data_IF_085045649701
#
_entry.id   IF_085045649701
#
_cell.length_a   1.000
_cell.length_b   1.000
_cell.length_c   1.000
_cell.angle_alpha   90.00
_cell.angle_beta   90.00
_cell.angle_gamma   90.00
#
_symmetry.space_group_name_H-M   'P 1'
#
loop_
_entity.id
_entity.type
_entity.pdbx_description
1 polymer ?
#
# COMPACT_ATOMS: atom_id res chain seq x y z
N UNK A 1 14.56 -32.30 31.29
CA UNK A 1 13.29 -31.89 31.50
C UNK A 1 12.64 -30.47 30.94
N UNK A 2 13.58 -30.10 30.03
CA UNK A 2 13.25 -29.13 29.20
C UNK A 2 12.15 -29.23 28.01
N UNK A 3 11.51 -30.46 28.42
CA UNK A 3 10.45 -31.07 27.03
C UNK A 3 9.03 -30.67 26.89
N UNK A 4 8.95 -29.75 28.07
CA UNK A 4 7.34 -29.57 28.10
C UNK A 4 7.83 -27.65 28.86
N UNK A 5 8.67 -27.44 28.73
CA UNK A 5 8.76 -25.94 28.80
C UNK A 5 7.82 -24.92 27.50
N UNK A 6 8.82 -24.83 26.76
CA UNK A 6 8.25 -24.34 25.41
C UNK A 6 6.62 -24.53 25.30
N UNK A 7 6.55 -25.77 25.16
CA UNK A 7 4.94 -25.58 25.00
C UNK A 7 3.69 -25.56 25.72
N UNK A 8 4.04 -25.27 27.30
CA UNK A 8 3.49 -24.68 28.42
C UNK A 8 3.63 -23.67 28.27
N UNK A 9 4.53 -23.05 27.94
CA UNK A 9 4.84 -21.14 27.76
C UNK A 9 3.90 -20.42 27.25
N UNK A 10 3.94 -21.36 25.18
CA UNK A 10 2.85 -21.00 24.30
C UNK A 10 1.36 -21.03 25.33
N UNK A 11 1.15 -22.15 25.79
CA UNK A 11 -0.41 -22.33 26.09
C UNK A 11 -0.50 -21.11 27.34
N UNK A 12 0.32 -20.93 28.33
CA UNK A 12 -0.03 -20.40 29.04
C UNK A 12 -0.36 -18.52 28.73
N UNK A 13 0.61 -17.91 27.89
CA UNK A 13 0.30 -16.49 26.70
C UNK A 13 -0.98 -16.56 26.03
N UNK A 14 -1.13 -18.00 25.35
CA UNK A 14 -2.21 -18.13 24.85
C UNK A 14 -3.82 -17.70 25.99
N UNK A 15 -3.38 -18.73 26.70
CA UNK A 15 -4.63 -18.53 27.94
C UNK A 15 -5.03 -16.59 28.41
N UNK A 16 -3.62 -16.36 28.56
CA UNK A 16 -3.61 -15.03 29.40
C UNK A 16 -4.26 -13.35 28.28
N UNK A 17 -3.46 -14.04 27.16
CA UNK A 17 -3.71 -13.33 25.77
C UNK A 17 -5.55 -13.49 25.17
N UNK A 18 -6.01 -14.82 25.85
CA UNK A 18 -7.42 -14.83 25.03
C UNK A 18 -8.39 -14.25 26.09
N UNK A 19 -7.99 -13.81 27.00
CA UNK A 19 -8.99 -13.63 27.69
C UNK A 19 -8.49 -11.74 27.65
N UNK A 20 -7.55 -11.02 28.07
CA UNK A 20 -7.54 -9.68 27.78
C UNK A 20 -8.03 -9.39 26.16
N UNK A 21 -7.99 -9.71 25.06
CA UNK A 21 -8.27 -9.59 23.71
C UNK A 21 -9.83 -9.38 23.83
N UNK A 22 -10.51 -10.53 24.49
CA UNK A 22 -12.18 -10.72 23.89
C UNK A 22 -12.61 -9.62 25.43
N UNK A 23 -11.98 -9.26 27.06
CA UNK A 23 -12.27 -7.91 27.35
C UNK A 23 -12.01 -6.53 26.45
N UNK A 24 -11.03 -6.45 26.36
CA UNK A 24 -10.85 -5.44 25.84
C UNK A 24 -11.71 -5.00 24.72
N UNK A 25 -12.17 -5.84 23.74
CA UNK A 25 -13.07 -5.71 22.38
C UNK A 25 -14.19 -5.28 22.98
N UNK A 26 -14.69 -6.03 23.97
CA UNK A 26 -16.09 -5.71 24.88
C UNK A 26 -16.30 -4.20 25.52
N UNK A 27 -15.15 -3.46 26.03
CA UNK A 27 -15.34 -2.54 26.86
C UNK A 27 -15.00 -1.61 25.88
N UNK A 28 -14.90 -1.41 24.76
CA UNK A 28 -14.44 -0.40 24.01
C UNK A 28 -15.33 0.01 22.93
N UNK A 29 -16.45 -0.94 22.87
CA UNK A 29 -17.87 -0.84 21.76
C UNK A 29 -18.47 -1.90 21.87
N UNK A 30 -19.68 -1.97 21.94
CA UNK A 30 -20.68 -3.17 21.94
C UNK A 30 -20.00 -3.83 20.86
N UNK A 31 -20.08 -5.50 20.85
CA UNK A 31 -19.62 -6.42 19.81
C UNK A 31 -21.10 -6.48 18.98
N UNK A 32 -20.48 -6.90 17.69
CA UNK A 32 -21.26 -6.39 16.41
C UNK A 32 -22.54 -7.77 16.42
N UNK A 33 -23.77 -7.28 15.91
CA UNK A 33 -24.87 -8.99 15.64
C UNK A 33 -24.54 -9.99 14.93
N UNK A 34 -24.90 -11.22 14.80
CA UNK A 34 -24.14 -12.12 13.37
C UNK A 34 -24.57 -12.10 12.69
N UNK A 35 -24.02 -12.19 11.80
CA UNK A 35 -24.71 -11.94 10.28
C UNK A 35 -25.73 -13.22 10.25
N UNK A 36 -25.29 -14.18 10.36
CA UNK A 36 -26.28 -15.52 9.92
C UNK A 36 -27.15 -15.66 11.72
N UNK A 37 -28.34 -16.32 11.74
CA UNK A 37 -28.69 -16.60 12.71
C UNK A 37 -30.00 -17.04 12.12
N UNK A 38 -30.82 -18.30 13.02
CA UNK A 38 -32.01 -19.14 13.21
C UNK A 38 -32.83 -18.74 13.79
N UNK A 39 -34.40 -18.28 12.57
CA UNK A 39 -35.41 -17.16 13.53
C UNK A 39 -35.72 -18.05 14.96
N UNK A 40 -35.57 -19.06 14.63
CA UNK A 40 -36.28 -19.91 16.10
C UNK A 40 -35.31 -20.03 17.37
N UNK A 41 -33.77 -19.45 17.19
CA UNK A 41 -32.63 -19.07 17.87
C UNK A 41 -32.09 -17.84 18.31
N UNK A 42 -32.83 -17.05 18.06
CA UNK A 42 -32.22 -15.28 17.72
C UNK A 42 -30.84 -15.22 18.59
N UNK A 43 -30.02 -14.48 18.06
CA UNK A 43 -28.89 -13.79 18.93
C UNK A 43 -29.38 -13.51 20.54
N UNK A 44 -28.56 -14.50 21.24
CA UNK A 44 -28.38 -13.30 22.87
C UNK A 44 -26.94 -12.56 22.85
N UNK A 45 -27.29 -11.03 22.78
CA UNK A 45 -25.53 -10.87 23.09
C UNK A 45 -25.28 -10.98 24.64
N UNK A 46 -23.89 -11.15 24.91
CA UNK A 46 -23.53 -11.54 26.04
C UNK A 46 -23.23 -10.11 27.34
N UNK A 47 -24.02 -10.13 28.34
CA UNK A 47 -24.32 -9.25 29.12
C UNK A 47 -23.11 -8.47 29.81
N UNK A 48 -22.10 -9.34 29.69
CA UNK A 48 -20.58 -8.85 30.52
C UNK A 48 -19.62 -9.17 29.83
N UNK A 49 -18.42 -8.27 29.94
CA UNK A 49 -17.38 -8.73 29.45
C UNK A 49 -16.33 -9.96 30.23
N UNK A 50 -16.95 -10.06 31.67
CA UNK A 50 -16.25 -11.18 32.20
C UNK A 50 -17.23 -12.84 32.07
N UNK A 51 -18.32 -12.60 31.87
CA UNK A 51 -19.17 -14.19 31.43
C UNK A 51 -18.19 -14.75 29.66
N UNK A 52 -18.37 -13.63 28.78
CA UNK A 52 -17.80 -13.73 27.59
C UNK A 52 -16.50 -14.62 28.10
N UNK A 53 -15.44 -13.64 28.18
CA UNK A 53 -13.80 -14.16 29.13
C UNK A 53 -14.08 -15.70 29.73
N UNK A 54 -14.99 -15.86 30.63
CA UNK A 54 -15.02 -17.33 31.45
C UNK A 54 -15.29 -18.44 30.41
N UNK A 55 -16.81 -18.16 29.19
CA UNK A 55 -17.13 -19.03 28.35
C UNK A 55 -15.38 -19.52 27.56
N UNK A 56 -14.89 -18.06 27.02
CA UNK A 56 -13.74 -18.41 26.22
C UNK A 56 -13.12 -19.53 26.76
N UNK A 57 -12.23 -18.75 28.27
CA UNK A 57 -11.08 -19.33 28.66
C UNK A 57 -11.26 -20.63 29.51
N UNK A 58 -12.69 -21.17 29.44
CA UNK A 58 -13.35 -22.99 29.89
C UNK A 58 -12.93 -23.57 28.87
N UNK A 59 -13.76 -22.94 27.71
CA UNK A 59 -13.51 -23.70 26.18
C UNK A 59 -12.22 -24.48 26.01
N UNK A 60 -10.94 -23.10 26.02
CA UNK A 60 -9.90 -23.13 25.67
C UNK A 60 -9.24 -23.97 26.84
N UNK A 61 -9.31 -24.22 27.97
CA UNK A 61 -8.70 -24.89 28.89
C UNK A 61 -9.09 -26.33 28.95
N UNK A 62 -10.19 -26.58 27.96
CA UNK A 62 -10.94 -28.41 27.96
C UNK A 62 -10.15 -28.81 26.82
N UNK A 63 -10.50 -27.65 25.89
CA UNK A 63 -9.76 -28.27 24.43
C UNK A 63 -8.29 -28.12 24.52
N UNK A 64 -7.92 -28.92 25.40
CA UNK A 64 -6.45 -29.41 25.03
C UNK A 64 -6.00 -29.70 23.73
N UNK A 65 -6.53 -30.76 23.00
CA UNK A 65 -6.13 -31.81 21.90
C UNK A 65 -6.36 -30.86 21.42
N UNK A 66 -7.38 -29.96 20.71
CA UNK A 66 -7.54 -28.59 19.56
C UNK A 66 -6.09 -27.69 19.67
N UNK A 67 -5.68 -26.97 20.81
CA UNK A 67 -4.64 -26.17 20.96
C UNK A 67 -3.50 -27.16 20.66
N UNK A 68 -3.24 -28.97 20.62
CA UNK A 68 -1.95 -29.00 20.15
C UNK A 68 -2.14 -29.11 18.79
N UNK A 69 -3.06 -29.50 18.37
CA UNK A 69 -2.82 -29.30 16.22
C UNK A 69 -3.04 -28.27 16.20
N UNK A 70 -3.26 -26.72 16.35
CA UNK A 70 -3.35 -25.66 16.52
C UNK A 70 -1.92 -25.29 16.04
N UNK A 71 -1.29 -25.37 17.30
CA UNK A 71 0.18 -25.85 17.51
C UNK A 71 0.92 -26.38 16.41
N UNK A 72 0.74 -27.82 15.98
CA UNK A 72 0.93 -28.22 15.43
C UNK A 72 0.93 -28.10 13.37
N UNK A 73 -0.03 -26.92 13.16
CA UNK A 73 -0.38 -26.35 12.32
C UNK A 73 0.56 -25.03 12.23
N UNK A 74 1.21 -24.70 13.08
CA UNK A 74 2.17 -23.64 13.07
C UNK A 74 3.51 -23.94 12.73
N UNK A 75 3.80 -25.06 13.56
CA UNK A 75 4.73 -26.02 13.96
C UNK A 75 5.39 -26.39 12.41
N UNK A 76 4.47 -26.74 11.36
CA UNK A 76 4.62 -27.37 9.97
C UNK A 76 5.14 -26.17 9.39
N UNK A 77 4.48 -25.42 9.63
CA UNK A 77 4.81 -24.06 8.41
C UNK A 77 6.41 -23.37 8.78
N UNK A 78 6.05 -22.97 10.29
CA UNK A 78 7.16 -21.89 10.45
C UNK A 78 8.53 -22.33 10.81
N UNK A 79 8.62 -23.71 11.50
CA UNK A 79 9.58 -24.96 12.18
C UNK A 79 10.59 -24.41 11.38
N UNK A 80 11.81 -23.45 10.91
CA UNK A 80 12.99 -23.91 10.67
C UNK A 80 13.94 -25.00 10.26
N UNK A 81 14.18 -25.03 9.07
CA UNK A 81 14.91 -26.70 8.69
C UNK A 81 16.27 -26.87 9.94
N UNK A 82 16.88 -26.00 10.26
CA UNK A 82 18.15 -26.15 10.89
C UNK A 82 17.60 -26.45 12.13
N UNK A 83 16.24 -26.26 12.86
CA UNK A 83 15.67 -27.10 14.05
C UNK A 83 15.14 -27.91 13.69
N UNK A 84 14.31 -28.80 12.41
CA UNK A 84 14.25 -30.03 11.84
C UNK A 84 15.12 -31.06 12.03
N UNK A 85 16.49 -30.43 11.93
CA UNK A 85 17.77 -31.21 11.31
C UNK A 85 18.82 -31.52 12.63
N UNK A 86 18.40 -30.60 13.51
CA UNK A 86 18.97 -30.92 15.04
C UNK A 86 19.44 -32.76 15.51
N UNK A 87 20.23 -32.08 16.45
CA UNK A 87 20.68 -33.92 17.15
C UNK A 87 19.75 -34.27 17.28
N UNK A 88 18.93 -33.45 18.59
CA UNK A 88 18.06 -33.86 19.32
C UNK A 88 16.75 -32.43 18.62
N UNK A 89 16.12 -33.07 17.44
CA UNK A 89 14.91 -32.38 16.99
C UNK A 89 14.03 -31.76 18.25
N UNK A 90 13.88 -32.43 19.27
CA UNK A 90 12.44 -32.29 20.62
C UNK A 90 13.30 -31.28 21.08
N UNK A 91 14.08 -31.56 21.65
CA UNK A 91 14.61 -30.07 22.49
C UNK A 91 14.59 -28.89 21.79
N UNK A 92 15.23 -29.07 20.42
CA UNK A 92 15.33 -27.82 19.61
C UNK A 92 14.05 -27.02 19.50
N UNK A 93 13.07 -28.07 19.26
CA UNK A 93 11.29 -27.21 18.77
C UNK A 93 11.06 -26.88 19.99
N UNK A 94 11.33 -27.15 21.13
CA UNK A 94 10.90 -26.85 22.65
C UNK A 94 11.58 -25.69 22.51
N UNK A 95 12.85 -25.02 22.99
CA UNK A 95 13.58 -23.87 22.86
C UNK A 95 13.10 -23.38 21.75
N UNK A 96 12.89 -23.68 20.71
CA UNK A 96 12.56 -22.36 19.74
C UNK A 96 11.04 -21.79 19.91
N UNK A 97 10.27 -23.15 20.12
CA UNK A 97 9.17 -22.46 20.82
C UNK A 97 8.74 -21.26 22.03
N UNK A 98 9.53 -21.71 22.99
CA UNK A 98 10.24 -20.62 24.01
C UNK A 98 10.60 -19.86 23.84
N UNK A 99 11.58 -19.40 22.81
CA UNK A 99 12.01 -17.86 22.26
C UNK A 99 11.03 -17.02 21.18
N UNK A 100 10.01 -18.03 20.43
CA UNK A 100 8.98 -17.32 19.80
C UNK A 100 7.92 -17.24 20.43
N UNK A 101 7.38 -17.85 21.71
CA UNK A 101 6.40 -18.13 22.49
C UNK A 101 5.38 -17.01 22.49
N UNK A 102 5.76 -15.74 21.98
CA UNK A 102 4.74 -14.37 22.38
C UNK A 102 3.96 -14.82 20.89
N UNK A 103 4.86 -14.78 19.69
CA UNK A 103 4.63 -14.61 18.09
C UNK A 103 3.57 -15.76 17.72
N UNK A 104 3.78 -17.12 18.96
CA UNK A 104 3.39 -18.36 18.25
C UNK A 104 1.90 -18.68 19.31
N UNK A 105 1.66 -17.53 19.99
CA UNK A 105 0.34 -18.07 21.17
C UNK A 105 -0.09 -16.93 20.18
N UNK A 106 0.06 -15.52 19.38
CA UNK A 106 -0.58 -15.14 18.93
C UNK A 106 -1.38 -15.72 17.59
N UNK A 107 -0.80 -16.26 17.23
CA UNK A 107 -1.00 -17.32 15.77
C UNK A 107 -2.08 -18.34 16.19
N UNK A 108 -1.61 -18.91 17.36
CA UNK A 108 -2.95 -20.05 17.47
C UNK A 108 -4.08 -19.16 18.12
N UNK A 109 -4.01 -17.99 18.61
CA UNK A 109 -5.22 -16.96 18.80
C UNK A 109 -6.32 -17.16 17.46
N UNK A 110 -5.12 -16.23 16.36
CA UNK A 110 -5.73 -16.31 14.92
C UNK A 110 -6.30 -17.63 14.65
N UNK A 111 -5.70 -18.93 14.72
CA UNK A 111 -6.14 -20.27 14.52
C UNK A 111 -7.59 -20.20 15.23
N UNK A 112 -7.53 -20.19 16.40
CA UNK A 112 -8.64 -20.25 17.24
C UNK A 112 -10.09 -19.38 16.87
N UNK A 113 -9.66 -18.37 16.47
CA UNK A 113 -10.84 -17.17 15.84
C UNK A 113 -11.19 -17.59 14.37
N UNK A 114 -10.10 -18.56 13.98
CA UNK A 114 -10.71 -18.85 12.31
C UNK A 114 -11.97 -20.23 12.82
N UNK A 115 -11.38 -20.66 13.77
CA UNK A 115 -12.27 -22.16 14.00
C UNK A 115 -13.82 -21.56 14.49
N UNK A 116 -13.78 -21.28 15.57
CA UNK A 116 -15.01 -20.00 16.38
C UNK A 116 -16.35 -19.51 14.91
N UNK A 117 -15.26 -18.79 14.33
CA UNK A 117 -15.98 -17.90 13.15
C UNK A 117 -16.56 -18.84 12.02
N UNK A 118 -15.84 -20.12 11.82
CA UNK A 118 -16.20 -21.48 10.58
C UNK A 118 -17.34 -21.44 11.32
N UNK A 119 -17.82 -21.74 12.73
CA UNK A 119 -18.76 -22.81 13.22
C UNK A 119 -20.02 -20.98 12.95
N UNK A 120 -19.42 -20.53 13.62
CA UNK A 120 -20.54 -18.79 13.57
C UNK A 120 -20.93 -18.74 11.87
N UNK A 121 -19.96 -18.74 10.73
CA UNK A 121 -20.49 -18.25 9.73
C UNK A 121 -20.69 -19.46 9.08
N UNK A 122 -21.28 -21.06 9.52
CA UNK A 122 -21.98 -21.82 8.82
C UNK A 122 -23.40 -21.76 8.37
N UNK A 123 -23.66 -21.74 7.18
CA UNK A 123 -25.27 -21.41 6.40
C UNK A 123 -26.06 -22.23 6.66
N UNK A 124 -25.58 -23.54 6.76
CA UNK A 124 -26.76 -24.62 7.56
C UNK A 124 -26.96 -24.31 8.83
N UNK A 125 -25.77 -24.20 9.91
CA UNK A 125 -26.07 -24.20 10.95
C UNK A 125 -25.50 -22.84 12.17
N UNK A 126 -25.43 -22.00 11.92
CA UNK A 126 -24.56 -20.60 12.30
C UNK A 126 -24.89 -20.95 13.90
N UNK A 127 -23.51 -21.05 14.65
CA UNK A 127 -23.71 -20.31 15.97
C UNK A 127 -23.63 -19.31 16.48
N UNK A 128 -24.57 -18.44 16.84
CA UNK A 128 -24.23 -17.51 17.74
C UNK A 128 -23.67 -17.21 18.48
N UNK A 129 -23.63 -18.17 19.92
CA UNK A 129 -22.19 -18.12 20.66
C UNK A 129 -20.71 -18.14 20.60
N UNK A 130 -20.50 -19.33 19.32
CA UNK A 130 -19.49 -18.91 18.91
C UNK A 130 -18.88 -17.75 17.78
N UNK A 131 -19.65 -16.91 17.01
CA UNK A 131 -20.06 -15.58 16.76
C UNK A 131 -19.88 -14.52 17.79
N UNK A 132 -20.05 -14.55 18.83
CA UNK A 132 -19.87 -13.14 19.45
C UNK A 132 -18.11 -13.31 20.74
N UNK A 133 -17.50 -15.05 20.45
CA UNK A 133 -16.46 -15.18 20.41
C UNK A 133 -15.29 -14.82 19.98
N UNK A 134 -15.97 -15.45 18.46
CA UNK A 134 -14.94 -14.78 17.09
C UNK A 134 -14.76 -13.71 17.06
N UNK A 135 -15.69 -12.95 17.18
CA UNK A 135 -15.61 -11.37 16.54
C UNK A 135 -15.36 -11.04 18.00
N UNK A 136 -15.17 -10.90 19.00
CA UNK A 136 -14.79 -10.50 20.44
C UNK A 136 -13.10 -10.61 19.76
N UNK A 137 -12.59 -12.08 20.10
CA UNK A 137 -10.94 -12.23 20.11
C UNK A 137 -10.70 -11.68 18.80
N UNK A 138 -11.40 -11.71 17.27
CA UNK A 138 -10.57 -11.05 16.15
C UNK A 138 -10.22 -9.39 16.76
N UNK A 139 -11.17 -8.85 17.21
CA UNK A 139 -11.46 -7.61 17.26
C UNK A 139 -10.14 -6.94 18.56
N UNK A 140 -10.55 -7.97 19.54
CA UNK A 140 -9.39 -7.57 20.57
C UNK A 140 -8.31 -8.04 19.92
N UNK A 141 -7.62 -9.18 19.49
CA UNK A 141 -6.06 -9.16 18.92
C UNK A 141 -5.54 -8.10 17.61
N UNK A 142 -6.41 -7.48 17.39
CA UNK A 142 -6.57 -6.25 16.39
C UNK A 142 -5.95 -4.87 16.84
N UNK A 143 -6.82 -4.70 18.10
CA UNK A 143 -6.79 -3.94 19.29
C UNK A 143 -5.23 -3.64 19.05
N UNK A 144 -4.72 -4.74 19.79
CA UNK A 144 -3.15 -4.85 20.18
C UNK A 144 -2.27 -4.57 19.00
N UNK A 145 -2.57 -4.36 17.96
CA UNK A 145 -1.57 -3.71 16.66
C UNK A 145 -0.81 -3.99 16.39
N UNK A 146 -0.49 -5.61 15.97
CA UNK A 146 0.82 -6.48 15.69
C UNK A 146 0.48 -6.84 14.35
N UNK A 147 1.93 -7.52 14.43
CA UNK A 147 1.83 -7.33 12.31
C UNK A 147 1.14 -8.76 12.16
N UNK A 148 0.88 -9.86 13.16
CA UNK A 148 0.54 -11.13 13.11
C UNK A 148 -1.05 -10.74 12.57
N UNK A 149 -1.52 -10.02 13.39
CA UNK A 149 -2.89 -10.14 13.48
C UNK A 149 -3.48 -8.95 12.48
N UNK A 150 -2.48 -8.04 11.93
CA UNK A 150 -2.51 -7.44 10.49
C UNK A 150 -2.59 -8.13 9.40
N UNK A 151 -2.26 -9.15 9.72
CA UNK A 151 -1.78 -10.17 7.81
C UNK A 151 -2.71 -11.48 8.50
N UNK A 152 -2.75 -11.84 9.16
CA UNK A 152 -3.53 -13.23 9.45
C UNK A 152 -5.07 -13.00 9.88
N UNK A 153 -5.36 -11.78 10.05
CA UNK A 153 -7.32 -11.65 10.75
C UNK A 153 -7.85 -11.30 9.25
N UNK A 154 -7.03 -10.40 8.48
CA UNK A 154 -7.76 -9.61 6.78
C UNK A 154 -8.54 -10.90 6.46
N UNK A 155 -8.53 -12.24 6.27
CA UNK A 155 -9.35 -13.26 5.64
C UNK A 155 -10.68 -13.27 6.44
N UNK A 156 -10.31 -13.43 8.11
CA UNK A 156 -11.41 -13.34 8.69
C UNK A 156 -12.48 -12.04 8.69
N UNK A 157 -11.58 -10.90 8.15
CA UNK A 157 -13.05 -9.87 7.87
C UNK A 157 -13.46 -9.89 7.34
N UNK A 158 -12.80 -10.26 5.69
CA UNK A 158 -13.67 -10.86 4.71
C UNK A 158 -14.65 -11.59 4.94
N UNK A 159 -14.64 -12.73 5.48
CA UNK A 159 -15.40 -14.04 5.90
C UNK A 159 -16.83 -12.95 6.36
N UNK A 160 -16.20 -12.44 7.31
CA UNK A 160 -17.50 -11.89 8.06
C UNK A 160 -18.07 -10.59 7.14
N UNK A 161 -17.93 -10.54 6.40
CA UNK A 161 -18.60 -9.06 5.34
C UNK A 161 -19.40 -10.01 4.55
N UNK A 162 -19.00 -10.98 3.80
CA UNK A 162 -19.54 -11.78 2.81
C UNK A 162 -20.82 -12.88 3.95
N UNK A 163 -20.53 -13.05 5.24
CA UNK A 163 -21.03 -14.08 6.08
C UNK A 163 -20.98 -15.21 5.40
N UNK A 164 -19.45 -15.33 5.45
CA UNK A 164 -19.54 -17.00 5.02
C UNK A 164 -18.43 -17.59 5.66
N UNK A 165 -18.06 -18.92 5.69
CA UNK A 165 -17.14 -19.81 6.56
C UNK A 165 -15.57 -19.11 5.93
N UNK A 166 -14.66 -19.14 6.79
CA UNK A 166 -13.33 -18.60 6.37
C UNK A 166 -12.45 -19.56 5.00
N UNK A 167 -12.77 -20.77 4.94
CA UNK A 167 -12.73 -21.64 3.98
C UNK A 167 -13.63 -21.62 2.63
N UNK A 168 -14.18 -20.49 2.68
CA UNK A 168 -15.77 -20.41 1.27
C UNK A 168 -15.55 -19.12 1.06
N UNK A 169 -14.20 -18.76 1.25
CA UNK A 169 -13.84 -16.90 -0.12
C UNK A 169 -13.89 -17.35 -1.14
N UNK A 170 -14.70 -16.15 -1.58
CA UNK A 170 -14.57 -16.57 -3.30
C UNK A 170 -13.57 -16.83 -3.83
N UNK A 171 -12.45 -16.88 -3.51
CA UNK A 171 -11.25 -16.66 -4.32
C UNK A 171 -10.09 -17.67 -3.48
N UNK A 172 -10.83 -18.32 -2.50
CA UNK A 172 -10.31 -19.98 -2.01
C UNK A 172 -10.64 -21.13 -3.28
N UNK A 173 -11.53 -21.02 -3.86
CA UNK A 173 -12.08 -21.97 -5.02
C UNK A 173 -11.32 -21.67 -6.46
N UNK A 174 -10.53 -20.62 -6.74
CA UNK A 174 -10.52 -20.70 -7.84
C UNK A 174 -9.11 -21.44 -8.13
N UNK A 175 -9.45 -22.83 -9.04
CA UNK A 175 -8.43 -23.65 -9.41
C UNK A 175 -7.09 -22.92 -10.61
N UNK A 176 -6.11 -23.20 -9.63
CA UNK A 176 -4.57 -22.50 -11.11
C UNK A 176 -4.74 -23.09 -11.35
N UNK A 177 -3.83 -22.89 -12.99
CA UNK A 177 -3.71 -23.86 -14.15
C UNK A 177 -2.91 -25.05 -13.81
N UNK A 178 -2.72 -25.35 -12.56
CA UNK A 178 -2.10 -26.49 -11.73
C UNK A 178 -2.75 -26.99 -11.82
N UNK A 179 -3.79 -27.26 -11.29
CA UNK A 179 -4.73 -27.76 -10.38
C UNK A 179 -6.44 -28.29 -11.32
N UNK A 180 -5.91 -30.05 -11.28
CA UNK A 180 -7.00 -30.46 -12.01
C UNK A 180 -8.36 -30.35 -12.62
N UNK A 181 -8.97 -28.94 -11.49
CA UNK A 181 -10.15 -28.83 -11.47
C UNK A 181 -10.37 -27.47 -12.45
N UNK A 182 -8.90 -26.98 -12.79
CA UNK A 182 -9.20 -26.14 -13.87
C UNK A 182 -9.22 -26.21 -15.53
N UNK A 183 -10.46 -24.87 -15.82
CA UNK A 183 -10.00 -25.15 -17.16
C UNK A 183 -10.10 -23.71 -17.81
N UNK A 184 -10.21 -23.93 -18.87
CA UNK A 184 -9.63 -22.62 -19.81
C UNK A 184 -10.86 -21.51 -20.26
N UNK A 185 -12.46 -22.97 -19.91
CA UNK A 185 -13.72 -22.28 -20.67
C UNK A 185 -14.63 -22.29 -18.86
N UNK A 186 -13.95 -22.08 -17.80
CA UNK A 186 -14.40 -22.01 -16.27
C UNK A 186 -14.70 -20.50 -16.04
N UNK A 187 -16.10 -19.89 -16.20
CA UNK A 187 -15.82 -18.82 -16.43
C UNK A 187 -16.22 -18.54 -14.46
N UNK A 188 -15.35 -17.72 -14.12
CA UNK A 188 -15.65 -17.33 -12.96
C UNK A 188 -16.68 -17.31 -11.93
N UNK A 189 -16.95 -18.16 -10.92
CA UNK A 189 -17.95 -17.99 -10.02
C UNK A 189 -18.74 -16.59 -9.57
N UNK A 190 -19.69 -16.35 -10.08
CA UNK A 190 -20.44 -15.06 -9.86
C UNK A 190 -20.19 -14.59 -8.59
N UNK A 191 -19.13 -13.46 -8.33
CA UNK A 191 -18.94 -12.81 -7.09
C UNK A 191 -19.74 -12.79 -6.47
N UNK A 192 -20.23 -13.74 -5.43
CA UNK A 192 -20.74 -13.42 -3.77
C UNK A 192 -21.44 -12.45 -3.32
N UNK A 193 -22.12 -11.64 -3.14
CA UNK A 193 -22.23 -10.06 -3.00
C UNK A 193 -22.17 -9.81 -1.63
N UNK A 194 -21.81 -9.15 -1.23
CA UNK A 194 -21.38 -8.53 0.69
C UNK A 194 -22.73 -9.13 1.31
N UNK A 195 -23.02 -9.48 2.59
CA UNK A 195 -23.68 -9.48 3.18
C UNK A 195 -23.68 -8.67 3.92
N UNK A 196 -25.62 -7.95 3.40
CA UNK A 196 -26.02 -6.77 4.63
C UNK A 196 -25.05 -6.71 6.14
N UNK A 197 -25.65 -7.66 6.71
CA UNK A 197 -25.31 -7.44 8.55
C UNK A 197 -24.17 -7.95 8.69
N UNK A 198 -23.32 -8.24 7.44
CA UNK A 198 -22.02 -8.45 7.71
C UNK A 198 -21.12 -7.57 7.21
N UNK A 199 -21.16 -6.67 6.23
CA UNK A 199 -20.91 -5.33 6.39
C UNK A 199 -21.43 -4.44 7.22
N UNK A 200 -22.44 -4.65 8.35
CA UNK A 200 -22.76 -4.44 9.34
C UNK A 200 -21.68 -4.70 10.33
N UNK A 201 -21.58 -5.29 10.84
CA UNK A 201 -20.71 -6.61 11.58
C UNK A 201 -19.33 -5.91 11.50
N UNK A 202 -18.56 -5.83 10.17
CA UNK A 202 -17.46 -5.11 9.74
C UNK A 202 -17.20 -4.00 9.88
N UNK A 203 -18.14 -2.35 9.76
CA UNK A 203 -18.73 -1.52 10.03
C UNK A 203 -18.06 -1.43 11.31
N UNK A 204 -19.06 -1.48 12.37
CA UNK A 204 -18.68 -1.71 13.55
C UNK A 204 -17.35 -2.55 14.33
N UNK A 205 -16.39 -3.53 13.46
CA UNK A 205 -15.14 -3.68 13.76
C UNK A 205 -14.16 -2.49 13.74
N UNK A 206 -14.60 -1.65 12.38
CA UNK A 206 -13.48 -1.32 11.73
C UNK A 206 -13.76 0.18 12.68
N UNK A 207 -14.91 0.45 12.62
CA UNK A 207 -15.17 1.88 13.98
C UNK A 207 -14.17 1.54 15.38
N UNK A 208 -14.58 0.40 15.70
CA UNK A 208 -13.49 0.03 16.95
C UNK A 208 -12.21 0.00 16.92
N UNK A 209 -11.41 -0.12 15.83
CA UNK A 209 -10.47 0.05 15.42
C UNK A 209 -9.48 0.96 15.67
N UNK A 210 -10.33 2.06 14.94
CA UNK A 210 -10.06 3.50 15.15
C UNK A 210 -10.47 4.24 16.54
N UNK A 211 -10.46 3.58 17.42
CA UNK A 211 -10.76 4.13 18.66
C UNK A 211 -9.39 4.12 19.32
N UNK A 212 -8.57 2.98 19.15
CA UNK A 212 -6.99 2.96 19.48
C UNK A 212 -5.83 3.03 18.71
N UNK A 213 -4.92 3.76 19.06
CA UNK A 213 -3.94 4.47 18.28
C UNK A 213 -3.18 3.29 17.66
N UNK A 214 -2.39 2.06 18.64
CA UNK A 214 -2.04 0.50 18.14
C UNK A 214 -2.79 0.10 16.97
N UNK A 215 -4.15 -0.02 16.60
CA UNK A 215 -5.06 -0.59 15.76
C UNK A 215 -4.91 0.30 14.61
N UNK A 216 -5.56 1.55 14.48
CA UNK A 216 -5.54 2.92 14.15
C UNK A 216 -4.02 2.68 13.28
N UNK A 217 -3.06 2.70 13.55
CA UNK A 217 -1.93 3.07 12.80
C UNK A 217 -1.43 1.65 12.30
N UNK A 218 -1.28 0.40 12.92
CA UNK A 218 -0.52 -0.53 12.27
C UNK A 218 -1.86 -1.48 11.90
N UNK A 219 -2.57 -1.56 12.16
CA UNK A 219 -3.50 -2.86 11.58
C UNK A 219 -4.91 -1.72 10.38
N UNK A 220 -5.34 -1.67 11.40
CA UNK A 220 -6.89 -0.72 9.90
C UNK A 220 -6.11 0.07 8.78
N UNK A 221 -5.14 0.93 8.87
CA UNK A 221 -4.68 1.30 7.08
C UNK A 221 -4.39 0.56 6.43
N UNK A 222 -3.93 -1.06 6.63
CA UNK A 222 -3.70 -2.07 6.26
C UNK A 222 -4.67 -3.16 5.62
N UNK A 223 -5.62 -2.99 6.37
CA UNK A 223 -6.97 -3.87 6.01
C UNK A 223 -8.09 -2.56 5.08
N UNK A 224 -7.79 -1.59 5.49
CA UNK A 224 -8.54 -0.55 3.93
C UNK A 224 -7.76 -0.34 3.08
N UNK A 225 -6.84 -0.53 3.11
CA UNK A 225 -6.23 -0.79 1.66
C UNK A 225 -6.20 -1.96 1.03
N UNK A 226 -6.21 -3.53 1.68
CA UNK A 226 -6.52 -4.33 1.06
C UNK A 226 -7.95 -4.92 0.83
N UNK A 227 -9.23 -3.31 1.57
CA UNK A 227 -10.28 -3.93 1.18
C UNK A 227 -11.01 -3.28 -0.33
N UNK A 228 -9.73 -2.33 -0.31
CA UNK A 228 -9.93 -1.42 -1.36
C UNK A 228 -9.57 -2.22 -2.83
N UNK A 229 -9.26 -3.37 -2.78
CA UNK A 229 -9.16 -3.69 -3.96
C UNK A 229 -10.10 -4.69 -4.58
N UNK A 230 -11.38 -4.77 -3.47
CA UNK A 230 -12.35 -5.73 -3.81
C UNK A 230 -13.20 -4.24 -3.97
N UNK A 231 -13.76 -4.37 -5.53
CA UNK A 231 -15.37 -3.17 -5.88
C UNK A 231 -16.60 -3.42 -4.80
N UNK A 232 -17.22 -4.60 -4.83
CA UNK A 232 -18.27 -4.60 -4.03
C UNK A 232 -18.09 -3.75 -2.21
N UNK A 233 -16.91 -4.86 -1.56
CA UNK A 233 -16.74 -4.53 -0.29
C UNK A 233 -16.65 -2.82 -0.13
N UNK A 234 -15.92 -2.41 -1.00
CA UNK A 234 -15.06 -0.96 -1.00
C UNK A 234 -16.38 -0.23 -1.32
N UNK A 235 -17.22 -0.03 -1.62
CA UNK A 235 -18.29 0.44 -2.01
C UNK A 235 -19.37 0.34 -0.49
N UNK A 236 -20.07 -0.93 -0.34
CA UNK A 236 -20.76 -0.99 1.18
C UNK A 236 -19.64 -0.68 2.54
N UNK A 237 -18.78 -0.74 2.39
CA UNK A 237 -17.87 -0.06 3.48
C UNK A 237 -17.58 0.81 3.80
N UNK A 238 -17.60 1.68 3.02
CA UNK A 238 -17.78 2.83 2.75
C UNK A 238 -15.92 3.75 2.38
N UNK A 239 -15.40 3.00 2.13
CA UNK A 239 -13.67 2.60 2.09
C UNK A 239 -13.25 4.08 1.94
N UNK A 240 -13.96 4.82 0.48
CA UNK A 240 -13.19 6.27 0.64
C UNK A 240 -13.66 7.38 1.67
N UNK A 241 -14.40 7.42 1.86
CA UNK A 241 -15.09 8.16 3.33
C UNK A 241 -13.82 8.03 4.38
N UNK A 242 -13.90 6.74 4.46
CA UNK A 242 -12.74 5.96 6.08
C UNK A 242 -11.83 6.79 5.74
N UNK A 243 -11.22 6.30 4.36
CA UNK A 243 -9.27 7.06 4.12
C UNK A 243 -9.59 8.60 4.33
N UNK A 244 -10.46 9.33 4.34
CA UNK A 244 -10.81 10.77 4.22
C UNK A 244 -10.82 11.07 5.56
N UNK A 245 -11.82 10.49 6.48
CA UNK A 245 -11.37 10.59 7.51
C UNK A 245 -10.12 10.55 8.61
N UNK A 246 -9.51 9.17 7.73
CA UNK A 246 -8.06 9.01 8.35
C UNK A 246 -6.80 10.15 8.34
N UNK A 247 -7.14 10.47 7.08
CA UNK A 247 -6.26 11.68 6.46
C UNK A 247 -6.45 13.03 7.65
N UNK A 248 -7.77 13.16 7.39
CA UNK A 248 -7.87 14.62 8.82
C UNK A 248 -7.68 14.36 10.07
N UNK A 249 -7.85 12.81 10.66
CA UNK A 249 -7.26 12.71 11.74
C UNK A 249 -5.20 12.85 12.19
N UNK A 250 -5.11 12.56 11.25
CA UNK A 250 -3.66 11.67 11.34
C UNK A 250 -2.37 12.17 10.52
N UNK A 251 -1.48 12.58 11.65
CA UNK A 251 -0.08 12.38 11.19
C UNK A 251 0.65 11.23 11.30
N UNK A 252 -0.08 10.53 10.66
CA UNK A 252 0.48 9.09 10.86
C UNK A 252 1.40 8.49 9.50
N UNK A 253 2.57 7.75 9.98
CA UNK A 253 3.27 6.90 8.77
C UNK A 253 2.83 6.16 7.98
N UNK A 254 1.73 6.04 7.81
CA UNK A 254 0.75 4.64 7.36
C UNK A 254 0.16 5.52 6.16
N UNK A 255 0.16 6.71 6.22
CA UNK A 255 -0.79 7.70 5.37
C UNK A 255 -0.47 7.52 3.73
N UNK A 256 1.32 7.08 3.12
CA UNK A 256 1.47 6.65 2.19
C UNK A 256 0.41 5.14 1.33
N UNK A 257 0.14 4.44 2.81
CA UNK A 257 -1.12 3.45 2.50
C UNK A 257 -2.44 3.74 1.59
N UNK A 258 -2.89 4.73 2.12
CA UNK A 258 -3.95 5.42 1.13
C UNK A 258 -3.74 6.25 0.24
N UNK A 259 -2.77 6.26 -0.59
CA UNK A 259 -1.96 6.21 -1.60
C UNK A 259 -2.74 5.27 -2.69
N UNK A 260 -2.04 4.18 -2.02
CA UNK A 260 -2.10 3.00 -2.45
C UNK A 260 -3.90 2.69 -2.64
N UNK A 261 -4.50 2.53 -1.67
CA UNK A 261 -5.35 2.29 -1.77
C UNK A 261 -6.40 3.16 -2.71
N UNK A 262 -6.24 4.15 -2.93
CA UNK A 262 -7.14 5.31 -3.93
C UNK A 262 -6.24 4.71 -5.44
N UNK A 263 -5.26 4.44 -5.90
CA UNK A 263 -5.07 3.99 -7.37
C UNK A 263 -5.77 2.49 -7.17
N UNK A 264 -6.32 1.60 -6.26
CA UNK A 264 -6.92 0.48 -6.53
C UNK A 264 -8.69 1.44 -6.51
N UNK A 265 -8.92 2.05 -5.66
CA UNK A 265 -10.25 2.16 -5.68
C UNK A 265 -10.98 2.86 -7.44
N UNK A 266 -9.68 3.72 -7.71
CA UNK A 266 -9.40 4.20 -9.22
C UNK A 266 -10.28 4.29 -10.53
N UNK A 267 -10.11 2.57 -10.61
CA UNK A 267 -11.41 1.80 -11.92
C UNK A 267 -12.46 1.78 -11.45
N UNK A 268 -12.84 1.62 -10.32
CA UNK A 268 -14.61 1.25 -9.94
C UNK A 268 -15.18 2.62 -8.96
N UNK A 269 -14.36 3.48 -7.87
CA UNK A 269 -15.38 4.44 -7.62
C UNK A 269 -14.56 5.57 -8.32
N UNK A 270 -14.28 6.46 -9.26
CA UNK A 270 -13.04 7.56 -9.92
C UNK A 270 -13.29 8.79 -9.32
N UNK A 271 -14.74 8.96 -9.01
CA UNK A 271 -14.35 10.65 -8.29
C UNK A 271 -13.88 10.63 -7.06
N UNK A 272 -14.09 9.77 -5.96
CA UNK A 272 -14.05 9.75 -4.53
C UNK A 272 -12.46 9.17 -4.56
N UNK A 273 -12.03 8.54 -5.32
CA UNK A 273 -10.86 8.02 -5.60
C UNK A 273 -10.01 9.71 -5.92
N UNK A 274 -10.36 10.07 -6.92
CA UNK A 274 -9.28 11.31 -7.15
C UNK A 274 -9.49 12.05 -5.87
N UNK A 275 -10.60 12.70 -5.21
CA UNK A 275 -10.93 13.05 -4.15
C UNK A 275 -9.48 13.27 -3.26
N UNK A 276 -9.16 11.59 -2.76
CA UNK A 276 -8.39 10.86 -2.17
C UNK A 276 -7.06 11.13 -2.79
N UNK A 277 -7.02 10.96 -3.78
CA UNK A 277 -5.65 11.43 -4.26
C UNK A 277 -5.09 12.91 -4.37
N UNK A 278 -5.90 13.98 -4.38
CA UNK A 278 -6.07 15.49 -4.02
C UNK A 278 -5.55 15.27 -3.08
N UNK A 279 -6.21 14.91 -1.87
CA UNK A 279 -5.93 15.08 -0.47
C UNK A 279 -4.51 14.38 0.19
N UNK A 280 -4.19 13.47 -0.44
CA UNK A 280 -2.80 13.12 -0.11
C UNK A 280 -2.20 13.38 -0.94
N UNK A 281 -2.04 14.47 -2.24
CA UNK A 281 -0.72 15.60 -2.73
C UNK A 281 -0.96 16.61 -2.18
N UNK A 282 -2.05 17.08 -1.42
CA UNK A 282 -1.44 18.74 -0.53
C UNK A 282 -1.45 17.98 1.30
N UNK A 283 -1.43 16.81 1.52
CA UNK A 283 -1.23 16.55 2.96
C UNK A 283 0.20 16.47 3.77
N UNK A 284 0.21 16.99 4.67
CA UNK A 284 1.38 17.65 5.40
C UNK A 284 2.39 16.50 5.84
N UNK A 285 2.67 15.37 5.61
CA UNK A 285 3.14 14.27 5.43
C UNK A 285 4.24 14.31 3.92
N UNK A 286 5.21 14.54 4.13
CA UNK A 286 5.89 14.59 2.46
C UNK A 286 5.57 12.75 1.70
N UNK A 287 5.75 12.05 2.92
CA UNK A 287 5.78 10.62 2.04
C UNK A 287 4.39 10.24 1.05
N UNK A 288 3.48 11.02 2.05
CA UNK A 288 2.15 10.56 1.06
C UNK A 288 2.24 11.16 -0.43
N UNK A 289 2.85 12.67 -0.50
CA UNK A 289 3.21 13.50 -1.58
C UNK A 289 4.08 13.01 -2.52
N UNK A 290 5.15 12.30 -2.01
CA UNK A 290 6.08 11.32 -2.45
C UNK A 290 5.29 10.42 -3.49
N UNK A 291 4.33 9.59 -2.46
CA UNK A 291 4.25 8.59 -3.41
C UNK A 291 2.99 8.41 -4.69
N UNK A 292 1.81 9.87 -4.09
CA UNK A 292 1.51 10.71 -5.70
C UNK A 292 2.09 10.80 -6.77
N UNK A 293 3.45 11.20 -6.43
CA UNK A 293 4.09 12.06 -7.56
C UNK A 293 5.25 10.57 -8.25
N UNK A 294 5.20 9.17 -7.33
CA UNK A 294 5.86 8.40 -7.93
C UNK A 294 4.16 7.51 -9.02
N UNK A 295 3.15 8.13 -8.60
CA UNK A 295 1.93 6.69 -9.16
C UNK A 295 1.73 7.65 -10.27
N UNK A 296 2.33 9.54 -10.86
CA UNK A 296 1.79 10.02 -11.51
C UNK A 296 1.64 8.80 -13.05
N UNK A 297 2.39 8.37 -13.68
CA UNK A 297 3.09 7.85 -14.73
C UNK A 297 2.05 6.51 -14.84
N UNK A 298 1.30 5.90 -13.93
CA UNK A 298 0.18 4.72 -13.74
C UNK A 298 -1.38 5.44 -13.98
N UNK A 299 -0.93 6.50 -12.94
CA UNK A 299 -2.23 7.57 -13.00
C UNK A 299 -2.47 7.66 -14.59
N UNK A 300 -1.71 8.36 -14.97
CA UNK A 300 -1.50 8.93 -16.96
C UNK A 300 -2.10 7.92 -17.86
N UNK A 301 -2.28 6.29 -17.59
CA UNK A 301 -2.68 5.56 -18.65
C UNK A 301 -4.61 5.71 -18.27
N UNK A 302 -5.03 5.58 -17.88
CA UNK A 302 -6.26 6.06 -17.36
C UNK A 302 -6.49 7.28 -17.37
N UNK A 303 -6.12 7.92 -16.93
CA UNK A 303 -6.73 9.50 -16.40
C UNK A 303 -5.50 10.32 -16.70
N UNK A 304 -5.05 10.59 -17.91
CA UNK A 304 -4.43 11.55 -18.48
C UNK A 304 -4.46 13.42 -17.90
N UNK A 305 -5.72 13.87 -18.12
CA UNK A 305 -5.63 14.98 -17.54
C UNK A 305 -5.69 15.09 -16.06
N UNK A 306 -6.12 14.36 -15.32
CA UNK A 306 -6.18 14.08 -13.72
C UNK A 306 -4.58 13.56 -13.76
N UNK A 307 -4.03 13.25 -14.07
CA UNK A 307 -2.31 13.32 -14.04
C UNK A 307 -1.71 14.57 -13.98
N UNK A 308 -2.12 15.51 -14.78
CA UNK A 308 -1.62 16.62 -15.32
C UNK A 308 -1.88 17.79 -14.06
N UNK A 309 -3.36 17.58 -14.19
CA UNK A 309 -3.31 18.51 -12.91
C UNK A 309 -2.91 18.29 -11.51
N UNK A 310 -2.72 16.93 -10.98
CA UNK A 310 -1.65 16.49 -9.85
C UNK A 310 -0.50 17.31 -10.25
N UNK A 311 -0.01 16.71 -11.26
CA UNK A 311 1.71 17.26 -11.04
C UNK A 311 1.62 18.48 -11.51
N UNK A 312 0.93 19.15 -11.77
CA UNK A 312 0.82 20.45 -11.55
C UNK A 312 0.56 21.41 -10.03
N UNK A 313 0.18 20.62 -9.36
CA UNK A 313 -0.40 20.87 -7.73
C UNK A 313 1.58 20.38 -7.33
N UNK A 314 1.96 19.17 -7.69
CA UNK A 314 2.82 18.74 -7.11
C UNK A 314 4.36 19.89 -7.33
N UNK A 315 4.57 19.96 -8.62
CA UNK A 315 5.42 21.19 -8.75
C UNK A 315 5.71 22.25 -8.01
N UNK A 316 4.43 22.52 -7.32
CA UNK A 316 4.30 23.75 -6.41
C UNK A 316 5.05 23.54 -5.03
N UNK A 317 5.16 22.29 -4.58
CA UNK A 317 5.39 22.02 -3.33
C UNK A 317 7.17 22.62 -2.71
N UNK A 318 6.82 22.65 -1.28
CA UNK A 318 8.13 22.55 -0.67
C UNK A 318 9.57 21.73 -0.83
N UNK A 319 8.82 20.71 -0.98
CA UNK A 319 9.80 19.33 -0.42
C UNK A 319 10.96 18.89 -1.98
N UNK A 320 11.76 19.01 -2.28
CA UNK A 320 12.27 18.51 -3.18
C UNK A 320 12.56 17.70 -3.76
N UNK A 321 12.28 17.43 -2.72
CA UNK A 321 12.12 15.50 -3.81
C UNK A 321 10.77 14.89 -4.13
N UNK A 322 9.40 15.86 -3.89
CA UNK A 322 8.17 15.53 -4.08
C UNK A 322 8.40 16.17 -6.07
N UNK A 323 9.20 17.19 -5.73
CA UNK A 323 9.17 18.16 -7.65
C UNK A 323 10.05 17.15 -8.40
N UNK A 324 11.24 16.69 -7.64
CA UNK A 324 12.59 15.87 -8.27
C UNK A 324 11.32 14.44 -9.43
N UNK A 325 11.04 13.77 -8.39
CA UNK A 325 9.99 12.48 -8.38
C UNK A 325 8.60 12.96 -9.85
N UNK A 326 8.08 14.22 -9.57
CA UNK A 326 7.12 15.04 -10.47
C UNK A 326 7.85 15.33 -11.49
N UNK A 327 9.04 15.71 -11.70
CA UNK A 327 9.68 16.39 -13.23
C UNK A 327 10.29 14.84 -13.67
N UNK A 328 10.44 13.91 -12.80
CA UNK A 328 10.79 12.63 -13.47
C UNK A 328 9.42 11.94 -14.83
N UNK A 329 8.45 12.57 -14.10
CA UNK A 329 7.13 12.55 -14.96
C UNK A 329 6.66 13.14 -16.14
N UNK A 330 7.08 15.22 -15.73
CA UNK A 330 7.23 15.42 -16.72
C UNK A 330 8.64 15.01 -17.93
N UNK A 331 9.47 14.63 -17.41
CA UNK A 331 10.34 14.12 -18.28
C UNK A 331 9.58 12.84 -19.39
N UNK A 332 8.93 12.51 -18.87
CA UNK A 332 8.38 11.27 -19.67
C UNK A 332 7.67 11.86 -20.49
N UNK A 333 6.87 12.51 -20.79
CA UNK A 333 5.81 12.99 -21.64
C UNK A 333 6.28 13.71 -22.69
N UNK A 334 7.46 14.25 -22.60
CA UNK A 334 8.04 14.24 -24.12
C UNK A 334 8.71 13.60 -25.27
N UNK A 335 7.71 12.42 -24.54
CA UNK A 335 7.50 10.82 -25.79
C UNK A 335 6.43 10.64 -26.08
N UNK A 336 5.17 11.54 -25.49
CA UNK A 336 3.89 11.04 -25.65
C UNK A 336 2.92 12.82 -26.05
N UNK A 337 3.49 14.06 -25.47
CA UNK A 337 2.29 15.07 -25.91
C UNK A 337 4.03 15.81 -25.38
N UNK A 338 4.12 16.68 -26.38
CA UNK A 338 4.71 18.12 -26.55
C UNK A 338 4.52 19.43 -26.20
N UNK A 339 3.10 19.69 -25.84
CA UNK A 339 2.07 20.54 -25.54
C UNK A 339 1.83 20.72 -24.28
N UNK A 340 2.50 19.09 -23.09
CA UNK A 340 2.21 19.37 -22.01
C UNK A 340 3.68 19.42 -21.34
N UNK A 341 4.41 19.02 -22.62
CA UNK A 341 6.08 18.74 -21.81
C UNK A 341 6.53 20.13 -21.70
N UNK A 342 6.47 20.67 -22.69
CA UNK A 342 7.06 22.11 -22.74
C UNK A 342 6.67 23.02 -21.74
N UNK A 343 5.74 23.83 -21.42
CA UNK A 343 5.35 24.76 -20.35
C UNK A 343 6.03 24.62 -19.10
N UNK A 344 6.13 22.80 -19.03
CA UNK A 344 5.77 22.49 -18.04
C UNK A 344 7.56 21.90 -17.26
N UNK A 345 8.53 21.80 -18.14
CA UNK A 345 9.83 21.59 -18.14
C UNK A 345 10.61 22.90 -18.61
N UNK A 346 10.07 23.86 -18.91
CA UNK A 346 10.13 25.53 -19.14
C UNK A 346 10.05 25.50 -17.41
N UNK A 347 9.07 25.85 -16.38
CA UNK A 347 8.70 26.07 -15.22
C UNK A 347 10.10 25.01 -14.63
N UNK A 348 10.37 24.11 -14.75
CA UNK A 348 11.15 23.39 -13.98
C UNK A 348 12.91 23.76 -14.24
N UNK A 349 12.94 24.15 -15.49
CA UNK A 349 14.35 24.33 -15.99
C UNK A 349 14.44 26.04 -15.36
N UNK A 350 13.60 26.63 -15.29
CA UNK A 350 13.66 28.15 -13.81
C UNK A 350 13.42 28.13 -12.75
N UNK A 351 13.61 26.70 -12.49
CA UNK A 351 13.26 26.65 -10.82
C UNK A 351 14.62 26.58 -10.03
N UNK A 352 14.82 26.76 -8.72
CA UNK A 352 16.04 26.46 -8.53
C UNK A 352 16.13 25.14 -7.87
N UNK A 353 15.26 24.37 -7.78
CA UNK A 353 15.70 22.59 -7.66
C UNK A 353 16.22 22.31 -8.40
N UNK A 354 17.53 21.88 -8.35
CA UNK A 354 19.30 21.17 -8.93
C UNK A 354 18.30 19.57 -9.59
N UNK A 355 17.88 19.08 -8.50
CA UNK A 355 16.96 17.63 -8.56
C UNK A 355 16.37 17.73 -9.47
N UNK A 356 15.32 18.47 -9.94
CA UNK A 356 14.18 18.58 -10.62
C UNK A 356 14.58 19.09 -12.10
N UNK A 357 15.54 19.75 -12.35
CA UNK A 357 16.34 20.20 -13.60
C UNK A 357 17.55 18.75 -14.23
N UNK A 358 17.77 17.88 -13.50
CA UNK A 358 18.68 17.14 -14.12
C UNK A 358 17.57 16.31 -14.28
N UNK A 359 16.72 16.01 -13.31
CA UNK A 359 15.33 15.31 -14.17
C UNK A 359 14.73 15.18 -15.83
N UNK A 360 15.06 16.84 -15.80
CA UNK A 360 14.51 17.20 -17.05
C UNK A 360 15.68 16.72 -18.28
N UNK A 361 16.74 17.15 -17.99
CA UNK A 361 18.11 16.67 -18.49
C UNK A 361 18.15 15.62 -18.83
N UNK A 362 18.04 14.58 -17.96
CA UNK A 362 18.28 13.19 -17.95
C UNK A 362 17.20 12.64 -19.14
N UNK A 363 15.76 12.83 -18.93
CA UNK A 363 14.58 11.99 -19.34
C UNK A 363 13.79 12.41 -20.30
N UNK A 364 13.99 13.75 -20.11
CA UNK A 364 12.97 14.44 -21.68
C UNK A 364 14.04 15.40 -22.62
N UNK A 365 14.82 16.08 -22.64
CA UNK A 365 15.47 16.75 -23.54
C UNK A 365 15.79 16.10 -24.89
N UNK A 366 16.15 15.11 -24.80
CA UNK A 366 16.63 14.00 -25.78
C UNK A 366 15.60 14.26 -26.91
N UNK A 367 14.18 13.13 -25.99
CA UNK A 367 13.16 13.30 -26.75
C UNK A 367 12.14 14.16 -27.56
N UNK A 368 12.26 15.23 -26.88
CA UNK A 368 11.97 16.58 -27.06
C UNK A 368 12.80 17.23 -28.92
N UNK A 369 13.89 17.03 -28.03
CA UNK A 369 14.92 17.59 -29.70
C UNK A 369 14.72 16.08 -30.28
N UNK A 370 14.47 15.28 -30.85
CA UNK A 370 13.99 14.32 -31.75
C UNK A 370 12.83 15.01 -32.50
N UNK A 371 12.02 15.73 -31.56
CA UNK A 371 10.67 16.12 -32.51
C UNK A 371 10.76 17.48 -33.30
N UNK A 372 11.41 18.31 -32.31
CA UNK A 372 11.88 19.56 -32.16
C UNK A 372 13.56 20.17 -32.27
N UNK A 373 13.99 19.86 -33.53
CA UNK A 373 15.23 20.09 -33.76
C UNK A 373 16.30 21.44 -33.40
N UNK A 374 14.96 22.17 -33.92
CA UNK A 374 16.02 23.44 -33.64
C UNK A 374 14.97 24.64 -32.38
N UNK A 375 14.97 23.97 -31.53
CA UNK A 375 14.47 23.96 -30.14
C UNK A 375 13.85 25.53 -29.77
N UNK A 376 12.37 25.28 -30.74
CA UNK A 376 11.70 26.51 -30.79
C UNK A 376 11.49 27.36 -29.57
N UNK A 377 11.65 26.40 -28.77
CA UNK A 377 11.45 26.93 -27.45
C UNK A 377 12.41 27.58 -25.93
N UNK A 378 13.60 27.08 -26.81
CA UNK A 378 15.16 27.37 -25.76
C UNK A 378 14.91 26.63 -24.67
N UNK A 379 14.63 25.36 -24.23
CA UNK A 379 14.25 24.73 -23.22
C UNK A 379 16.27 24.38 -23.31
N UNK A 380 17.26 24.45 -24.41
CA UNK A 380 18.83 24.10 -23.98
C UNK A 380 19.33 24.97 -23.76
N UNK A 381 18.78 26.54 -23.83
CA UNK A 381 19.67 27.53 -23.21
C UNK A 381 18.96 27.80 -21.70
N UNK A 382 17.86 27.54 -21.48
CA UNK A 382 17.51 27.60 -20.07
C UNK A 382 18.35 26.34 -19.39
N UNK A 383 18.22 24.97 -19.73
CA UNK A 383 18.92 23.92 -19.12
C UNK A 383 20.41 24.24 -19.16
N UNK A 384 20.85 24.99 -19.69
CA UNK A 384 22.33 25.32 -20.20
C UNK A 384 22.85 26.08 -18.74
N UNK A 385 22.41 27.18 -18.75
CA UNK A 385 21.88 27.95 -17.49
C UNK A 385 21.77 27.71 -16.54
N UNK A 386 21.36 26.99 -15.93
CA UNK A 386 20.22 26.55 -14.99
C UNK A 386 20.95 25.42 -13.97
N UNK A 387 21.35 24.45 -14.97
CA UNK A 387 21.77 23.13 -14.92
C UNK A 387 23.09 23.31 -14.11
N UNK A 388 23.05 22.25 -13.16
CA UNK A 388 24.42 21.85 -12.20
C UNK A 388 25.48 21.37 -13.40
N UNK A 389 26.69 21.56 -12.71
CA UNK A 389 27.69 20.67 -13.64
C UNK A 389 27.76 19.74 -14.65
N UNK A 390 27.02 18.50 -13.71
CA UNK A 390 26.78 17.09 -14.61
C UNK A 390 25.91 17.62 -15.40
N UNK A 391 24.28 18.48 -14.91
CA UNK A 391 23.29 18.33 -16.36
C UNK A 391 24.23 19.21 -17.35
N UNK A 392 25.36 20.18 -17.11
CA UNK A 392 25.89 20.72 -18.29
C UNK A 392 26.21 19.88 -19.26
N UNK A 393 27.53 19.25 -18.93
CA UNK A 393 27.63 18.38 -19.51
C UNK A 393 26.73 17.64 -20.52
N UNK A 394 25.99 16.77 -20.33
CA UNK A 394 24.94 16.12 -20.73
C UNK A 394 24.03 17.09 -21.86
N UNK A 395 23.92 18.45 -21.26
CA UNK A 395 22.75 19.51 -22.16
C UNK A 395 24.29 20.00 -23.11
N UNK A 396 25.27 20.15 -23.24
CA UNK A 396 26.86 20.52 -24.01
C UNK A 396 26.04 19.12 -25.44
N UNK A 397 26.37 18.34 -25.00
CA UNK A 397 26.47 17.44 -25.51
C UNK A 397 25.18 16.82 -26.93
N UNK A 398 24.14 17.65 -26.17
CA UNK A 398 23.08 17.38 -26.74
C UNK A 398 23.00 18.79 -27.49
N UNK A 399 23.56 19.71 -27.25
CA UNK A 399 23.86 21.22 -27.93
C UNK A 399 24.84 20.73 -29.13
N UNK A 400 25.76 19.96 -29.03
CA UNK A 400 26.72 19.42 -30.10
C UNK A 400 25.70 18.52 -31.16
N UNK A 401 24.94 17.49 -30.57
CA UNK A 401 24.33 16.64 -31.20
C UNK A 401 23.77 17.61 -32.53
N UNK A 402 22.85 19.02 -31.87
CA UNK A 402 22.33 20.12 -33.03
C UNK A 402 23.05 19.99 -34.26
N UNK A 403 24.24 20.01 -33.97
CA UNK A 403 25.13 20.58 -34.73
C UNK A 403 25.29 19.51 -36.14
N UNK A 404 25.14 18.61 -35.49
CA UNK A 404 25.22 17.13 -36.69
C UNK A 404 24.29 16.68 -37.40
N UNK A 405 23.41 17.31 -36.74
CA UNK A 405 21.78 17.48 -37.41
C UNK A 405 21.54 18.22 -38.23
N UNK A 406 21.89 19.90 -37.78
CA UNK A 406 22.19 21.23 -38.82
C UNK A 406 22.84 21.88 -38.19
N UNK A 407 24.01 22.51 -38.40
CA UNK A 407 25.07 23.31 -38.16
C UNK A 407 23.54 24.52 -37.92
N UNK A 408 23.20 25.20 -38.34
CA UNK A 408 21.75 26.39 -38.35
C UNK A 408 21.35 26.28 -36.88
N UNK A 409 20.97 24.80 -36.32
CA UNK A 409 19.97 25.17 -35.14
C UNK A 409 21.53 25.28 -34.42
N UNK A 410 22.66 24.35 -33.95
CA UNK A 410 23.60 24.88 -33.55
C UNK A 410 23.84 26.50 -32.87
N UNK A 411 23.95 27.34 -34.23
CA UNK A 411 24.28 28.20 -34.35
C UNK A 411 23.28 29.65 -33.69
N UNK A 412 21.79 29.14 -33.87
CA UNK A 412 20.94 29.37 -33.35
C UNK A 412 20.44 29.38 -31.67
N UNK A 413 21.31 28.49 -30.90
CA UNK A 413 20.98 28.13 -30.25
C UNK A 413 22.41 28.83 -29.00
N UNK A 414 23.20 28.51 -29.98
CA UNK A 414 24.69 29.68 -29.26
C UNK A 414 24.31 31.08 -29.50
N UNK A 415 23.67 31.24 -30.42
CA UNK A 415 22.96 33.02 -30.46
C UNK A 415 22.74 33.25 -29.71
N UNK A 416 21.09 32.33 -29.39
CA UNK A 416 20.18 32.40 -27.52
C UNK A 416 20.92 32.72 -26.48
N UNK A 417 22.09 32.24 -26.69
CA UNK A 417 22.74 32.05 -25.31
C UNK A 417 23.81 32.95 -25.23
N UNK A 418 24.35 33.51 -26.30
CA UNK A 418 24.97 34.90 -25.81
C UNK A 418 23.86 36.20 -25.84
N UNK A 419 22.61 35.87 -26.32
CA UNK A 419 21.38 37.45 -25.90
C UNK A 419 21.25 36.84 -24.56
N UNK A 420 21.12 36.08 -24.02
CA UNK A 420 20.44 35.89 -22.44
C UNK A 420 21.82 35.97 -21.58
N UNK A 421 22.92 35.01 -21.90
CA UNK A 421 23.58 35.16 -20.52
C UNK A 421 24.85 34.87 -21.31
N UNK A 422 26.13 36.03 -21.63
CA UNK A 422 27.38 36.09 -22.03
C UNK A 422 28.45 34.97 -21.37
N UNK A 423 27.89 35.21 -20.17
CA UNK A 423 28.59 34.09 -19.09
C UNK A 423 29.08 32.76 -19.68
N UNK A 424 27.72 32.09 -19.64
CA UNK A 424 27.24 30.48 -19.93
C UNK A 424 27.80 30.85 -21.50
N UNK A 425 28.05 31.43 -22.10
CA UNK A 425 28.05 30.72 -23.46
C UNK A 425 29.48 30.67 -23.69
N UNK A 426 30.54 31.69 -22.80
CA UNK A 426 32.13 31.34 -23.08
C UNK A 426 32.00 30.00 -22.21
N UNK A 427 31.30 29.86 -21.18
CA UNK A 427 31.45 28.36 -20.85
C UNK A 427 31.55 27.43 -21.59
N UNK A 428 30.36 27.48 -22.23
CA UNK A 428 29.67 26.38 -23.30
C UNK A 428 30.68 26.49 -24.49
N UNK A 429 31.60 27.69 -25.05
CA UNK A 429 32.23 27.78 -26.26
C UNK A 429 33.80 26.59 -25.35
N UNK A 430 33.97 27.28 -24.19
CA UNK A 430 35.57 26.51 -23.67
C UNK A 430 35.02 25.37 -23.30
N UNK A 431 33.59 24.74 -23.33
CA UNK A 431 33.67 23.05 -23.23
C UNK A 431 33.30 22.59 -24.23
N UNK A 432 32.89 23.09 -25.59
CA UNK A 432 32.82 22.45 -26.79
C UNK A 432 34.64 22.57 -27.25
N UNK A 433 35.37 23.59 -26.96
CA UNK A 433 36.67 23.70 -27.75
C UNK A 433 37.38 22.43 -26.81
N UNK A 434 37.48 22.38 -25.48
CA UNK A 434 37.90 21.44 -24.41
C UNK A 434 37.75 19.90 -25.48
N UNK A 435 36.53 19.21 -25.63
CA UNK A 435 36.19 18.21 -26.19
C UNK A 435 36.07 18.12 -27.71
N UNK A 436 35.47 19.21 -28.78
CA UNK A 436 35.57 18.76 -29.60
C UNK A 436 35.87 20.25 -30.77
N UNK A 437 37.63 20.03 -30.91
CA UNK A 437 38.91 20.92 -31.57
C UNK A 437 38.27 21.54 -33.19
N UNK A 438 37.73 20.60 -34.12
CA UNK A 438 37.14 20.50 -35.15
C UNK A 438 36.08 22.17 -34.86
N UNK A 439 34.81 21.38 -33.96
CA UNK A 439 33.83 22.66 -33.93
C UNK A 439 34.31 23.80 -33.73
N UNK A 440 35.09 23.99 -32.54
CA UNK A 440 35.40 25.30 -32.18
C UNK A 440 35.63 26.48 -33.47
N UNK A 441 36.35 25.69 -34.43
CA UNK A 441 36.79 26.34 -35.58
C UNK A 441 35.99 27.21 -36.45
N UNK A 442 34.41 26.68 -36.28
CA UNK A 442 33.17 26.77 -36.95
C UNK A 442 32.55 28.47 -36.06
N UNK A 443 33.00 28.58 -34.98
CA UNK A 443 33.12 29.13 -34.00
C UNK A 443 33.32 30.48 -33.58
N UNK A 444 34.33 30.78 -34.37
CA UNK A 444 35.48 31.58 -34.45
C UNK A 444 35.26 32.34 -36.15
#
# INVERSE_FOLDING_TARGET
MARREGKALVWQLTNERLGSAIREAYEISPLPNPPLELPDFPAIPPSDSESLVRQALGIFTVDRQGFEIRLAEIIEIRLPDYVKRAIDPDEAESRWLEKNADEISERVLVLIARDWLTSALDEFSPDTDRWYLGASLVTGIALFGSEITRNECYPLIESIAYAVTPSSLPYSSVSGRHQLAWSPSSTPAPSLPPHPAGVMAVTAILDTLSLRDSSAHNVLPIWIENLSVSPPLSQVLDIPNRILQELNNTNSESVPIYVSAALQLLPNISAEAKDILVACSEHNNPQARRKVAESLSRITSEYPAFALSLADRLLEDTDSSVIALTATYIGGLSRSSGEDFIPRASMILESENQKAIQRIVESGLRDYLSQNPDDPHSLLVKAWINSSEVGRSRVANLIVEQYRVNPDYFMKTCSNLAIVDSKAHSELLQWIEIRNSELSKFLS
#
